data_IF_230096173062
#
_entry.id   IF_230096173062
#
_cell.length_a   1.000
_cell.length_b   1.000
_cell.length_c   1.000
_cell.angle_alpha   90.00
_cell.angle_beta   90.00
_cell.angle_gamma   90.00
#
_symmetry.space_group_name_H-M   'P 1'
#
loop_
_entity.id
_entity.type
_entity.pdbx_description
1 polymer ?
#
# COMPACT_ATOMS: atom_id res chain seq x y z
N UNK A 1 -32.76 -21.03 -18.14
CA UNK A 1 -32.56 -20.16 -18.74
C UNK A 1 -32.72 -18.67 -17.84
N UNK A 2 -31.90 -18.81 -16.58
CA UNK A 2 -31.95 -17.67 -15.53
C UNK A 2 -31.63 -15.96 -16.16
N UNK A 3 -31.97 -15.02 -16.31
CA UNK A 3 -31.71 -13.63 -16.65
C UNK A 3 -31.49 -13.18 -15.49
N UNK A 4 -30.22 -12.95 -14.65
CA UNK A 4 -29.69 -12.01 -13.67
C UNK A 4 -30.12 -10.95 -13.65
N UNK A 5 -31.19 -10.34 -13.69
CA UNK A 5 -31.61 -8.86 -13.24
C UNK A 5 -30.88 -8.17 -12.24
N UNK A 6 -29.89 -7.74 -11.91
CA UNK A 6 -29.31 -6.91 -10.57
C UNK A 6 -30.15 -5.73 -11.15
N UNK A 7 -30.72 -5.05 -9.20
CA UNK A 7 -30.94 -3.79 -9.53
C UNK A 7 -30.39 -2.94 -9.87
N UNK A 8 -30.90 -1.71 -10.61
CA UNK A 8 -30.14 -0.63 -11.08
C UNK A 8 -29.41 0.38 -10.29
N UNK A 9 -30.16 0.46 -9.07
CA UNK A 9 -29.70 1.00 -7.54
C UNK A 9 -28.28 0.56 -7.21
N UNK A 10 -27.97 -0.80 -7.15
CA UNK A 10 -27.07 -1.26 -6.69
C UNK A 10 -25.49 -0.83 -7.58
N UNK A 11 -25.66 -1.23 -8.84
CA UNK A 11 -24.75 -0.83 -9.95
C UNK A 11 -24.62 0.57 -9.98
N UNK A 12 -25.48 1.28 -9.73
CA UNK A 12 -25.10 2.93 -9.80
C UNK A 12 -23.84 2.79 -8.40
N UNK A 13 -24.42 2.63 -7.34
CA UNK A 13 -23.85 2.87 -5.63
C UNK A 13 -22.43 2.31 -5.94
N UNK A 14 -22.17 1.34 -6.82
CA UNK A 14 -21.08 0.12 -6.48
C UNK A 14 -20.79 1.47 -7.86
N UNK A 15 -20.34 1.69 -8.68
CA UNK A 15 -20.23 2.51 -9.81
C UNK A 15 -19.45 3.85 -8.82
N UNK A 16 -20.71 4.83 -7.99
CA UNK A 16 -19.90 5.80 -7.82
C UNK A 16 -18.80 5.65 -6.45
N UNK A 17 -18.64 4.59 -5.52
CA UNK A 17 -17.92 3.77 -4.33
C UNK A 17 -16.29 4.09 -5.65
N UNK A 18 -16.79 2.83 -6.47
CA UNK A 18 -15.59 2.51 -7.12
C UNK A 18 -14.64 3.96 -8.24
N UNK A 19 -15.56 5.21 -8.53
CA UNK A 19 -15.37 6.58 -9.14
C UNK A 19 -14.82 7.31 -7.78
N UNK A 20 -15.11 7.29 -6.54
CA UNK A 20 -14.66 7.99 -5.58
C UNK A 20 -13.65 7.53 -4.74
N UNK A 21 -13.17 6.49 -4.65
CA UNK A 21 -12.74 5.58 -4.01
C UNK A 21 -11.21 6.05 -3.56
N UNK A 22 -10.95 6.72 -2.21
CA UNK A 22 -10.08 7.93 -2.00
C UNK A 22 -8.53 6.70 -1.56
N UNK A 23 -7.58 7.49 -2.19
CA UNK A 23 -6.04 6.30 -2.70
C UNK A 23 -5.69 6.01 -1.33
N UNK A 24 -5.98 6.83 -0.62
CA UNK A 24 -5.52 6.27 1.09
C UNK A 24 -6.34 5.42 2.10
N UNK A 25 -7.24 4.90 1.52
CA UNK A 25 -7.70 3.71 2.01
C UNK A 25 -7.27 2.19 2.11
N UNK A 26 -5.72 2.52 1.05
CA UNK A 26 -4.89 1.47 1.61
C UNK A 26 -4.39 1.53 3.19
N UNK A 27 -4.35 2.64 3.91
CA UNK A 27 -4.25 3.10 5.58
C UNK A 27 -4.85 2.17 5.99
N UNK A 28 -6.67 1.51 5.92
CA UNK A 28 -7.04 0.54 6.91
C UNK A 28 -5.80 -1.16 6.50
N UNK A 29 -5.71 -1.60 5.52
CA UNK A 29 -4.67 -2.37 5.38
C UNK A 29 -3.33 -2.26 6.03
N UNK A 30 -3.02 -1.45 6.13
CA UNK A 30 -1.47 -0.67 7.06
C UNK A 30 -2.08 -1.15 8.44
N UNK A 31 -2.90 -0.39 9.08
CA UNK A 31 -3.52 -0.41 10.25
C UNK A 31 -3.32 -1.56 10.81
N UNK A 32 -4.36 -2.19 10.44
CA UNK A 32 -5.08 -3.69 10.34
C UNK A 32 -4.03 -4.51 10.66
N UNK A 33 -2.87 -4.97 9.44
CA UNK A 33 -1.46 -5.34 9.26
C UNK A 33 -0.71 -4.94 10.62
N UNK A 34 -0.23 -4.48 11.13
CA UNK A 34 0.11 -3.46 12.40
C UNK A 34 -0.04 -3.84 13.42
N UNK A 35 -1.51 -3.44 13.72
CA UNK A 35 -1.82 -4.51 14.91
C UNK A 35 -2.00 -5.91 15.08
N UNK A 36 -1.97 -6.75 13.95
CA UNK A 36 -1.86 -8.32 14.06
C UNK A 36 -0.48 -8.67 14.04
N UNK A 37 0.44 -7.87 13.45
CA UNK A 37 1.98 -8.05 13.86
C UNK A 37 2.68 -7.78 15.62
N UNK A 38 1.22 -6.54 16.13
CA UNK A 38 2.11 -6.55 17.30
C UNK A 38 1.39 -7.73 17.95
N UNK A 39 -0.29 -8.32 17.97
CA UNK A 39 -0.71 -9.36 18.78
C UNK A 39 0.25 -10.60 18.39
N UNK A 40 0.34 -11.03 17.55
CA UNK A 40 1.45 -11.74 17.73
C UNK A 40 2.67 -12.04 17.96
N UNK A 41 3.68 -10.54 18.26
CA UNK A 41 4.96 -10.21 19.23
C UNK A 41 4.44 -10.46 20.49
N UNK A 42 2.99 -10.29 20.69
CA UNK A 42 2.52 -10.65 22.12
C UNK A 42 2.30 -11.46 22.32
N UNK A 43 1.71 -12.65 21.49
CA UNK A 43 1.92 -14.23 22.07
C UNK A 43 -0.13 -14.12 21.53
N UNK A 44 -0.42 -13.40 21.34
CA UNK A 44 -2.07 -13.37 20.58
C UNK A 44 -1.96 -13.91 19.64
N UNK A 45 -1.60 -15.37 19.56
CA UNK A 45 -1.38 -15.81 17.84
C UNK A 45 -3.27 -15.94 17.13
N UNK A 46 -3.83 -16.33 18.08
CA UNK A 46 -5.78 -16.43 17.30
C UNK A 46 -6.10 -14.95 16.98
N UNK A 47 -5.91 -13.90 18.15
CA UNK A 47 -6.42 -12.75 17.33
C UNK A 47 -5.92 -12.35 15.95
N UNK A 48 -4.50 -12.20 16.09
CA UNK A 48 -3.46 -12.12 15.21
C UNK A 48 -3.73 -12.71 13.65
N UNK A 49 -3.75 -14.34 13.68
CA UNK A 49 -4.66 -14.91 12.56
C UNK A 49 -5.71 -14.76 11.83
N UNK A 50 -6.77 -14.39 12.83
CA UNK A 50 -7.91 -13.63 12.61
C UNK A 50 -8.19 -12.32 11.73
N UNK A 51 -6.91 -11.27 12.28
CA UNK A 51 -6.56 -10.05 11.53
C UNK A 51 -5.89 -10.56 10.49
N UNK A 52 -5.06 -10.89 10.61
CA UNK A 52 -4.34 -11.66 8.89
C UNK A 52 -5.51 -11.87 8.29
N UNK A 53 -6.14 -12.84 8.00
CA UNK A 53 -7.42 -13.46 7.53
C UNK A 53 -8.22 -11.97 6.74
N UNK A 54 -8.75 -11.08 7.88
CA UNK A 54 -9.24 -10.29 7.22
C UNK A 54 -8.67 -8.94 6.32
N UNK A 55 -7.40 -8.62 6.90
CA UNK A 55 -6.27 -7.72 6.27
C UNK A 55 -5.99 -8.14 4.89
N UNK A 56 -5.76 -9.61 4.39
CA UNK A 56 -6.12 -10.49 3.21
C UNK A 56 -7.11 -10.05 2.29
N UNK A 57 -8.44 -10.20 3.22
CA UNK A 57 -9.78 -9.89 2.28
C UNK A 57 -9.95 -8.28 1.72
N UNK A 58 -9.32 -7.74 2.97
CA UNK A 58 -9.34 -5.84 2.75
C UNK A 58 -8.52 -5.42 1.75
N UNK A 59 -7.22 -6.19 1.76
CA UNK A 59 -6.06 -5.57 0.68
C UNK A 59 -6.47 -6.51 -0.58
N UNK A 60 -7.02 -7.80 -0.82
CA UNK A 60 -7.75 -8.10 -2.12
C UNK A 60 -8.69 -7.06 -2.73
N UNK A 61 -9.91 -6.71 -1.80
CA UNK A 61 -11.02 -5.85 -2.22
C UNK A 61 -10.78 -4.64 -2.36
N UNK A 62 -9.48 -3.89 -2.11
CA UNK A 62 -8.70 -2.64 -2.54
C UNK A 62 -8.14 -2.73 -3.89
N UNK A 63 -7.12 -3.91 -4.05
CA UNK A 63 -6.70 -3.89 -5.45
C UNK A 63 -7.76 -3.89 -6.54
N UNK A 64 -9.06 -5.11 -6.24
CA UNK A 64 -9.89 -4.87 -6.95
C UNK A 64 -10.29 -4.04 -7.70
N UNK A 65 -11.18 -3.11 -6.19
CA UNK A 65 -11.39 -1.77 -6.31
C UNK A 65 -10.65 -0.68 -7.38
N UNK A 66 -9.01 -0.73 -6.82
CA UNK A 66 -8.16 0.41 -7.59
C UNK A 66 -8.17 -0.17 -8.76
N UNK A 67 -7.98 -1.21 -9.46
CA UNK A 67 -7.63 -1.95 -10.92
C UNK A 67 -8.97 -1.71 -11.70
N UNK A 68 -9.85 -2.25 -11.06
CA UNK A 68 -11.34 -1.47 -11.69
C UNK A 68 -11.54 -0.03 -12.22
N UNK A 69 -11.03 1.07 -10.68
CA UNK A 69 -10.95 2.53 -11.13
C UNK A 69 -9.68 3.27 -12.11
N UNK A 70 -8.68 1.97 -12.37
CA UNK A 70 -7.47 2.27 -13.61
C UNK A 70 -8.49 1.81 -14.86
N UNK A 71 -9.14 0.61 -14.84
CA UNK A 71 -9.54 0.13 -16.39
C UNK A 71 -10.88 1.06 -16.71
N UNK A 72 -11.56 1.84 -15.79
CA UNK A 72 -12.71 2.71 -16.13
C UNK A 72 -12.33 4.04 -15.80
N UNK A 73 -11.87 4.58 -15.29
CA UNK A 73 -11.59 5.56 -15.27
C UNK A 73 -9.77 6.51 -15.03
N UNK A 74 -8.72 5.74 -16.26
CA UNK A 74 -7.33 6.12 -16.13
C UNK A 74 -7.28 7.65 -15.87
N UNK A 75 -7.88 8.62 -16.62
CA UNK A 75 -8.34 9.96 -16.91
C UNK A 75 -8.12 10.86 -15.24
N UNK A 76 -9.00 10.25 -14.69
CA UNK A 76 -9.32 10.09 -12.97
C UNK A 76 -8.00 9.78 -12.09
N UNK A 77 -7.65 9.13 -12.39
CA UNK A 77 -6.91 7.99 -11.65
C UNK A 77 -5.56 9.12 -11.80
N UNK A 78 -4.72 9.59 -13.11
CA UNK A 78 -4.32 10.17 -13.23
C UNK A 78 -4.19 11.31 -12.82
N UNK A 79 -5.33 12.41 -12.94
CA UNK A 79 -5.67 13.73 -12.12
C UNK A 79 -5.03 13.37 -10.94
N UNK A 80 -5.86 12.74 -9.86
CA UNK A 80 -5.19 11.89 -8.77
C UNK A 80 -3.84 12.14 -8.15
N UNK A 81 -3.16 11.56 -9.13
CA UNK A 81 -1.71 11.15 -8.82
C UNK A 81 -0.94 12.41 -8.94
N UNK A 82 -1.43 13.94 -10.11
CA UNK A 82 -1.01 14.63 -10.58
C UNK A 82 -1.18 15.90 -9.26
N UNK A 83 -2.80 15.69 -8.08
CA UNK A 83 -2.58 16.38 -7.29
C UNK A 83 -1.85 16.59 -6.30
N UNK A 84 -1.03 17.21 -6.08
CA UNK A 84 -0.22 16.96 -4.42
C UNK A 84 -1.11 16.38 -3.35
N UNK A 85 -2.36 17.18 -2.71
CA UNK A 85 -2.60 16.84 -1.97
C UNK A 85 -3.35 15.02 -1.68
N UNK A 86 -3.78 15.02 -2.87
CA UNK A 86 -4.07 12.84 -2.75
C UNK A 86 -3.06 11.74 -3.14
N UNK A 87 -1.97 12.62 -4.41
CA UNK A 87 -0.54 11.88 -4.75
C UNK A 87 -0.09 11.15 -3.41
N UNK A 88 -0.35 11.57 -2.02
CA UNK A 88 0.48 10.67 -1.39
C UNK A 88 -0.04 9.61 -0.54
N UNK A 89 -1.34 10.00 -0.76
CA UNK A 89 -2.22 8.78 -0.34
C UNK A 89 -2.03 7.46 -1.56
N UNK A 90 -1.76 7.75 -2.71
CA UNK A 90 -1.55 6.24 -3.11
C UNK A 90 -0.41 5.66 -2.58
N UNK A 91 0.67 6.16 -1.59
CA UNK A 91 1.79 5.31 -0.80
C UNK A 91 1.44 4.86 -0.01
N UNK A 92 0.23 4.92 0.60
CA UNK A 92 -0.40 3.50 0.95
C UNK A 92 -0.63 2.45 0.54
N UNK A 93 -1.01 2.61 -0.74
CA UNK A 93 -1.00 0.90 -1.10
C UNK A 93 0.62 0.31 -1.02
N UNK A 94 1.81 1.03 -1.20
CA UNK A 94 3.42 0.83 -1.21
C UNK A 94 2.91 0.50 0.67
N UNK A 95 2.86 0.83 1.48
CA UNK A 95 2.84 0.71 3.07
C UNK A 95 2.12 -0.08 2.83
N UNK A 96 0.71 -0.68 3.02
CA UNK A 96 -0.34 -1.67 3.00
C UNK A 96 0.12 -3.17 2.55
N UNK A 97 0.81 -2.99 1.48
CA UNK A 97 1.13 -4.07 0.85
C UNK A 97 2.76 -4.81 1.08
N UNK A 98 3.64 -3.74 1.56
CA UNK A 98 4.81 -4.14 2.46
C UNK A 98 4.57 -5.02 3.83
N UNK A 99 3.63 -4.02 5.30
CA UNK A 99 2.70 -4.37 5.60
C UNK A 99 2.34 -5.88 5.95
N UNK A 100 1.67 -5.80 4.84
CA UNK A 100 1.03 -7.23 4.26
C UNK A 100 1.65 -8.47 4.35
N UNK A 101 2.51 -7.87 3.93
CA UNK A 101 4.44 -9.26 3.70
C UNK A 101 4.92 -9.95 4.89
N UNK A 102 4.97 -8.23 5.16
CA UNK A 102 5.96 -8.32 6.48
C UNK A 102 4.67 -9.20 7.24
N UNK A 103 3.60 -9.44 7.48
CA UNK A 103 2.80 -10.42 8.22
C UNK A 103 2.86 -11.89 7.80
N UNK A 104 2.36 -11.62 6.70
CA UNK A 104 2.78 -13.19 5.90
C UNK A 104 4.28 -14.31 6.27
N UNK A 105 5.05 -12.98 6.42
CA UNK A 105 6.47 -13.42 6.72
C UNK A 105 6.54 -14.34 8.09
N UNK A 106 6.22 -13.29 8.84
CA UNK A 106 5.82 -13.70 10.35
C UNK A 106 4.64 -15.19 10.76
N UNK A 107 3.72 -15.11 9.92
CA UNK A 107 2.52 -15.73 10.07
C UNK A 107 2.36 -17.13 9.44
N UNK A 108 3.38 -17.07 8.28
CA UNK A 108 2.69 -17.99 7.02
C UNK A 108 4.42 -18.89 7.51
N UNK A 109 4.56 -20.28 6.28
CA UNK A 109 5.79 -21.20 6.28
C UNK A 109 6.14 -20.22 4.68
N UNK A 110 5.53 -19.90 4.13
CA UNK A 110 5.52 -19.29 2.90
C UNK A 110 6.67 -18.57 2.64
N UNK A 111 7.68 -18.48 1.68
CA UNK A 111 8.82 -17.41 1.28
C UNK A 111 8.75 -16.88 0.00
N UNK A 112 7.69 -17.23 -1.08
CA UNK A 112 7.54 -17.25 -2.73
C UNK A 112 6.69 -15.83 -2.26
N UNK A 113 5.51 -15.79 -1.84
CA UNK A 113 4.71 -15.32 -1.34
C UNK A 113 5.40 -13.25 -1.21
N UNK A 114 5.67 -13.71 0.23
CA UNK A 114 6.75 -11.91 0.54
C UNK A 114 7.70 -11.32 -0.36
N UNK A 115 8.18 -12.60 -0.93
CA UNK A 115 9.11 -12.11 -1.65
C UNK A 115 8.55 -11.36 -3.08
N UNK A 116 7.63 -11.59 -3.63
CA UNK A 116 6.23 -10.98 -4.83
C UNK A 116 6.39 -9.60 -4.50
N UNK A 117 5.45 -9.56 -2.48
CA UNK A 117 4.65 -8.65 -2.66
C UNK A 117 5.73 -7.39 -2.20
N UNK A 118 7.20 -8.03 -2.02
CA UNK A 118 8.53 -7.23 -1.92
C UNK A 118 8.79 -6.30 -2.78
N UNK A 119 9.04 -7.43 -3.97
CA UNK A 119 9.17 -6.80 -5.41
C UNK A 119 7.89 -5.86 -6.13
N UNK A 120 6.70 -6.07 -6.01
CA UNK A 120 5.69 -5.25 -6.69
C UNK A 120 5.57 -4.22 -5.46
N UNK A 121 5.86 -4.12 -4.04
CA UNK A 121 5.73 -3.09 -3.34
C UNK A 121 6.90 -1.94 -4.00
N UNK A 122 8.12 -2.68 -4.14
CA UNK A 122 9.31 -1.54 -4.75
C UNK A 122 8.81 -1.24 -5.75
N UNK A 123 8.50 -1.83 -6.93
CA UNK A 123 7.78 -1.30 -7.83
C UNK A 123 7.06 -0.02 -8.13
N UNK A 124 6.02 -0.41 -7.42
CA UNK A 124 5.16 0.90 -7.28
C UNK A 124 6.02 1.98 -6.15
N UNK A 125 6.19 1.60 -5.24
CA UNK A 125 6.89 2.47 -4.68
C UNK A 125 8.06 3.74 -5.28
N UNK A 126 8.95 2.94 -6.40
CA UNK A 126 9.52 4.24 -7.27
C UNK A 126 8.31 4.67 -8.30
N UNK A 127 7.70 3.64 -8.64
CA UNK A 127 6.37 4.67 -9.70
C UNK A 127 5.32 6.02 -9.17
N UNK A 128 5.57 5.77 -7.69
CA UNK A 128 4.45 6.24 -6.79
C UNK A 128 5.16 7.61 -5.69
N UNK A 129 6.46 6.96 -5.77
CA UNK A 129 7.24 8.34 -4.75
C UNK A 129 7.76 9.61 -5.88
N UNK A 130 8.36 8.75 -7.22
CA UNK A 130 8.55 9.99 -7.97
C UNK A 130 7.37 10.65 -8.70
N UNK A 131 5.96 9.90 -8.88
CA UNK A 131 4.71 10.42 -9.31
C UNK A 131 4.49 11.53 -8.32
N UNK A 132 4.76 10.89 -6.91
CA UNK A 132 4.47 12.01 -6.39
C UNK A 132 5.49 13.54 -6.31
N UNK A 133 6.63 13.54 -6.41
CA UNK A 133 7.54 14.27 -5.98
C UNK A 133 7.37 15.18 -7.39
N UNK A 134 7.21 14.43 -8.93
CA UNK A 134 6.42 14.97 -9.61
C UNK A 134 5.77 16.13 -9.99
N UNK A 135 4.37 15.82 -9.15
CA UNK A 135 2.92 16.62 -8.85
C UNK A 135 3.21 17.77 -8.12
N UNK A 136 4.38 17.37 -6.72
CA UNK A 136 5.03 18.83 -5.49
C UNK A 136 5.71 19.60 -6.71
N UNK A 137 6.56 19.02 -7.69
CA UNK A 137 7.62 19.92 -8.04
C UNK A 137 6.85 20.54 -10.01
N UNK A 138 5.72 20.32 -10.61
CA UNK A 138 5.39 20.70 -11.49
C UNK A 138 4.12 21.48 -11.23
N UNK A 139 3.90 22.19 -9.60
CA UNK A 139 3.02 22.73 -9.26
C UNK A 139 3.66 24.42 -9.71
N UNK A 140 2.84 24.81 -9.82
CA UNK A 140 3.21 26.69 -10.62
C UNK A 140 3.03 27.39 -9.38
N UNK A 141 2.41 27.19 -9.19
CA UNK A 141 1.73 27.75 -7.69
C UNK A 141 1.95 26.96 -5.87
N UNK A 142 2.76 27.45 -5.69
CA UNK A 142 2.84 27.16 -4.39
C UNK A 142 2.23 27.31 -3.06
N UNK A 143 0.74 27.02 -2.40
CA UNK A 143 0.27 27.52 -1.21
C UNK A 143 1.11 27.39 0.19
N UNK A 144 0.83 28.33 0.44
CA UNK A 144 1.55 28.98 2.39
C UNK A 144 1.90 27.40 2.39
N UNK A 145 3.58 27.26 3.38
CA UNK A 145 3.99 26.13 4.01
C UNK A 145 3.44 25.38 4.75
N UNK A 146 2.57 26.36 5.99
CA UNK A 146 1.89 26.41 6.63
C UNK A 146 0.61 25.13 6.40
N UNK A 147 0.28 24.89 5.06
CA UNK A 147 -1.11 24.82 4.35
C UNK A 147 -0.58 23.63 3.51
N UNK A 148 0.19 23.76 3.17
CA UNK A 148 0.89 22.37 2.74
C UNK A 148 1.05 21.29 3.15
N UNK A 149 2.14 21.06 4.37
CA UNK A 149 2.32 20.22 5.44
C UNK A 149 1.32 19.81 6.13
N UNK A 150 0.43 18.75 5.56
CA UNK A 150 -0.26 17.44 6.13
C UNK A 150 -0.13 16.20 6.50
N UNK A 151 -0.37 15.31 7.29
CA UNK A 151 0.04 14.02 7.71
C UNK A 151 0.16 13.04 6.28
N UNK A 152 -0.27 13.30 5.43
CA UNK A 152 -0.45 12.68 4.10
C UNK A 152 1.88 12.57 3.18
N UNK A 153 1.83 13.64 3.71
CA UNK A 153 3.47 14.16 3.18
C UNK A 153 4.25 12.80 4.27
N UNK A 154 3.72 12.81 5.77
CA UNK A 154 5.09 11.49 6.15
C UNK A 154 4.67 10.50 5.29
N UNK A 155 3.97 9.80 4.57
CA UNK A 155 3.58 8.65 3.55
C UNK A 155 4.81 8.23 2.96
N UNK A 156 5.49 9.25 1.94
CA UNK A 156 6.78 9.25 1.73
C UNK A 156 7.43 8.53 2.63
N UNK A 157 8.09 9.02 3.77
CA UNK A 157 8.98 8.26 4.58
C UNK A 157 8.40 7.30 4.86
N UNK A 158 7.41 6.95 5.33
CA UNK A 158 6.10 5.43 5.47
C UNK A 158 6.54 4.29 4.81
N UNK A 159 6.26 4.79 3.50
CA UNK A 159 6.19 4.12 2.38
C UNK A 159 7.67 3.42 1.82
N UNK A 160 9.15 4.24 2.07
CA UNK A 160 9.77 4.09 1.71
C UNK A 160 10.81 3.03 3.08
N UNK A 161 10.41 3.17 4.06
CA UNK A 161 11.01 2.57 5.34
C UNK A 161 9.98 1.16 5.27
N UNK A 162 8.70 1.07 5.13
CA UNK A 162 7.98 -0.28 4.79
C UNK A 162 8.45 -0.99 4.01
N UNK A 163 9.05 -0.69 2.65
CA UNK A 163 9.94 -1.40 1.78
C UNK A 163 10.89 -2.10 1.98
N UNK A 164 11.68 -1.24 3.02
CA UNK A 164 12.78 -1.51 3.29
C UNK A 164 13.10 -2.95 4.22
N UNK A 165 11.52 -2.41 5.73
CA UNK A 165 11.65 -3.62 6.34
C UNK A 165 10.80 -4.62 5.76
N UNK A 166 10.13 -4.64 5.09
CA UNK A 166 10.03 -5.96 4.27
C UNK A 166 10.72 -6.47 4.18
N UNK A 167 12.19 -5.80 2.76
CA UNK A 167 13.16 -6.67 2.69
C UNK A 167 14.13 -6.99 2.97
N UNK A 168 14.62 -6.50 4.34
CA UNK A 168 15.44 -7.03 5.35
C UNK A 168 14.92 -8.22 5.56
N UNK A 169 13.34 -8.62 5.84
CA UNK A 169 12.73 -10.12 6.16
C UNK A 169 13.36 -11.25 5.50
N UNK A 170 13.00 -10.65 4.24
CA UNK A 170 13.32 -11.53 3.02
C UNK A 170 14.44 -11.90 2.32
N UNK A 171 15.39 -10.56 2.42
CA UNK A 171 16.75 -11.03 2.47
C UNK A 171 17.40 -11.84 3.82
N UNK A 172 16.86 -11.64 4.63
CA UNK A 172 16.72 -12.68 6.06
C UNK A 172 16.97 -14.25 5.84
N UNK A 173 15.88 -14.49 5.21
CA UNK A 173 15.72 -15.80 4.51
C UNK A 173 16.22 -16.30 3.22
N UNK A 174 17.17 -15.53 2.41
CA UNK A 174 17.71 -16.32 1.23
C UNK A 174 19.69 -16.24 2.02
N UNK A 175 19.81 -16.68 2.78
CA UNK A 175 20.71 -17.22 3.33
C UNK A 175 22.69 -16.17 3.92
N UNK A 176 23.40 -17.08 3.77
CA UNK A 176 24.65 -16.37 3.72
C UNK A 176 25.33 -15.66 2.54
N UNK A 177 25.72 -13.99 2.67
CA UNK A 177 25.98 -13.68 1.54
C UNK A 177 25.36 -11.77 1.24
N UNK A 178 24.04 -11.88 1.93
CA UNK A 178 23.27 -10.95 1.76
C UNK A 178 23.51 -9.86 2.31
N UNK A 179 25.36 -9.23 2.93
CA UNK A 179 25.33 -8.25 3.55
C UNK A 179 25.27 -6.56 2.47
N UNK A 180 25.68 -7.08 1.15
CA UNK A 180 25.74 -5.79 1.16
C UNK A 180 23.69 -5.20 0.69
N UNK A 181 22.84 -6.57 0.25
CA UNK A 181 21.31 -6.04 0.40
C UNK A 181 20.89 -5.19 1.54
N UNK A 182 21.56 -6.38 2.53
CA UNK A 182 21.21 -5.02 3.94
C UNK A 182 21.56 -4.27 4.26
N UNK A 183 22.92 -3.74 3.62
CA UNK A 183 23.41 -2.29 3.69
C UNK A 183 22.13 -1.73 2.49
N UNK A 184 22.06 -2.51 1.79
CA UNK A 184 21.13 -1.76 0.24
C UNK A 184 19.61 -1.10 1.45
N UNK A 185 19.14 -2.21 2.22
CA UNK A 185 18.00 -2.20 3.01
C UNK A 185 17.90 -1.07 4.21
N UNK A 186 19.18 -0.93 4.70
CA UNK A 186 19.77 0.34 5.66
C UNK A 186 19.60 1.58 5.00
N UNK A 187 20.71 1.49 3.94
CA UNK A 187 20.17 2.54 2.99
C UNK A 187 19.25 3.56 2.53
N UNK A 188 18.57 2.50 2.31
CA UNK A 188 16.63 2.48 2.01
C UNK A 188 15.67 3.55 3.38
N UNK A 189 16.23 2.48 4.54
CA UNK A 189 15.39 3.30 5.74
C UNK A 189 15.99 4.87 5.93
N UNK A 190 17.27 5.10 5.70
CA UNK A 190 17.42 6.35 5.94
C UNK A 190 17.50 7.21 5.17
N UNK A 191 16.52 7.07 4.10
CA UNK A 191 16.52 8.15 2.80
C UNK A 191 14.38 8.58 3.08
#
# INVERSE_FOLDING_TARGET
MSDGRYPAGLRRATATVVAELHPGYFALVMATGIVSIALHQHGFEALARVLLGCNIAAWAALWLLTLARLARYPARVWADVLDPQRAPGFLTIVAGTSVLGRQLVLMTRSHTLPFALWAASGALWIILLYGFIASVMLREEQPDIAHSLHGGWLLAIVATQAVSLLGTRVVDQAGRGSELLLFGMLALFLL
#
